data_IF_089894379309
#
_entry.id   IF_089894379309
#
_cell.length_a   1.000
_cell.length_b   1.000
_cell.length_c   1.000
_cell.angle_alpha   90.00
_cell.angle_beta   90.00
_cell.angle_gamma   90.00
#
_symmetry.space_group_name_H-M   'P 1'
#
loop_
_entity.id
_entity.type
_entity.pdbx_description
1 polymer ?
#
# COMPACT_ATOMS: atom_id res chain seq x y z
N UNK A 1 -1.01 -0.73 -14.07
CA UNK A 1 -2.27 -1.19 -13.19
C UNK A 1 -2.42 -2.46 -13.78
N UNK A 2 -3.19 -3.20 -12.76
CA UNK A 2 -3.17 -4.62 -12.59
C UNK A 2 -3.79 -4.62 -14.56
N UNK A 3 -3.15 -6.22 -15.33
CA UNK A 3 -3.22 -6.17 -16.25
C UNK A 3 -4.71 -7.25 -16.55
N UNK A 4 -4.00 -8.30 -15.74
CA UNK A 4 -5.12 -9.20 -15.69
C UNK A 4 -4.88 -10.51 -14.46
N UNK A 5 -5.93 -10.82 -13.65
CA UNK A 5 -6.06 -11.97 -12.77
C UNK A 5 -6.75 -13.38 -13.34
N UNK A 6 -5.73 -14.45 -13.36
CA UNK A 6 -6.00 -15.73 -14.17
C UNK A 6 -5.62 -16.88 -13.07
N UNK A 7 -6.38 -17.54 -13.00
CA UNK A 7 -6.51 -18.93 -12.44
C UNK A 7 -5.86 -20.20 -13.42
N UNK A 8 -5.06 -20.90 -13.33
CA UNK A 8 -4.61 -22.17 -14.09
C UNK A 8 -5.26 -23.02 -13.07
N UNK A 9 -5.61 -24.69 -13.51
CA UNK A 9 -5.36 -25.86 -12.78
C UNK A 9 -4.08 -26.45 -13.87
N UNK A 10 -3.75 -27.14 -12.75
CA UNK A 10 -2.18 -28.46 -13.38
C UNK A 10 -2.67 -29.61 -13.35
N UNK A 11 -2.78 -29.89 -14.98
CA UNK A 11 -3.03 -31.36 -15.23
C UNK A 11 -2.35 -32.09 -15.68
N UNK A 12 -1.85 -32.99 -15.26
CA UNK A 12 -0.71 -34.42 -15.78
C UNK A 12 -2.00 -35.04 -16.66
N UNK A 13 -1.37 -34.89 -18.21
CA UNK A 13 -2.06 -35.55 -19.18
C UNK A 13 -1.21 -36.79 -19.30
N UNK A 14 -1.50 -37.63 -19.87
CA UNK A 14 -0.72 -38.65 -20.34
C UNK A 14 -1.26 -39.11 -21.70
N UNK A 15 -0.02 -39.31 -22.70
CA UNK A 15 -0.43 -39.43 -24.00
C UNK A 15 -0.50 -40.68 -24.54
N UNK A 16 -1.02 -40.97 -25.72
CA UNK A 16 -0.95 -42.43 -25.99
C UNK A 16 0.00 -43.45 -25.85
N UNK A 17 1.62 -42.37 -25.79
CA UNK A 17 2.94 -43.07 -25.68
C UNK A 17 3.47 -43.85 -24.29
N UNK A 18 2.19 -43.20 -23.26
CA UNK A 18 2.49 -43.40 -21.77
C UNK A 18 3.17 -42.06 -21.10
N UNK A 19 3.59 -41.31 -21.83
CA UNK A 19 4.46 -39.74 -21.83
C UNK A 19 3.73 -39.00 -20.60
N UNK A 20 4.21 -38.38 -20.26
CA UNK A 20 3.59 -37.18 -19.21
C UNK A 20 3.93 -35.61 -19.77
N UNK A 21 2.88 -35.20 -19.92
CA UNK A 21 2.48 -33.88 -20.88
C UNK A 21 1.53 -32.80 -19.77
N UNK A 22 2.34 -32.58 -18.99
CA UNK A 22 1.67 -31.46 -18.05
C UNK A 22 0.97 -30.53 -19.04
N UNK A 23 -0.08 -29.95 -18.36
CA UNK A 23 -0.56 -28.66 -18.87
C UNK A 23 -1.14 -27.51 -18.24
N UNK A 24 -1.22 -26.46 -18.42
CA UNK A 24 -1.98 -25.49 -17.56
C UNK A 24 -3.31 -25.23 -18.09
N UNK A 25 -4.08 -25.68 -17.91
CA UNK A 25 -5.58 -25.19 -18.29
C UNK A 25 -6.05 -24.04 -17.23
N UNK A 26 -6.35 -23.05 -18.28
CA UNK A 26 -7.28 -21.85 -17.74
C UNK A 26 -8.67 -22.08 -17.69
N UNK A 27 -8.49 -21.94 -16.18
CA UNK A 27 -10.22 -21.87 -15.49
C UNK A 27 -10.69 -20.53 -15.65
N UNK A 28 -10.28 -19.22 -14.92
CA UNK A 28 -10.86 -18.35 -14.95
C UNK A 28 -9.86 -17.54 -15.36
N UNK A 29 -10.22 -15.99 -16.12
CA UNK A 29 -9.42 -15.10 -16.48
C UNK A 29 -10.13 -13.62 -16.52
N UNK A 30 -9.44 -12.47 -15.79
CA UNK A 30 -10.15 -11.48 -16.05
C UNK A 30 -9.34 -10.18 -15.86
N UNK A 31 -9.85 -9.19 -16.92
CA UNK A 31 -8.99 -7.74 -16.76
C UNK A 31 -10.02 -6.55 -16.35
N UNK A 32 -9.03 -5.77 -15.71
CA UNK A 32 -10.24 -4.64 -15.24
C UNK A 32 -10.63 -3.42 -16.56
N UNK A 33 -11.83 -2.98 -16.01
CA UNK A 33 -12.48 -2.39 -17.16
C UNK A 33 -11.76 -1.68 -18.22
N UNK A 34 -12.59 -1.35 -19.62
CA UNK A 34 -13.81 -1.25 -19.84
C UNK A 34 -14.90 -1.81 -21.00
N UNK A 35 -15.92 -2.02 -20.93
CA UNK A 35 -16.58 -2.27 -21.71
C UNK A 35 -16.41 -1.27 -22.75
N UNK A 36 -17.13 -1.49 -24.05
CA UNK A 36 -16.34 -0.70 -25.75
C UNK A 36 -15.08 -0.51 -26.41
N UNK A 37 -14.83 -1.74 -25.94
CA UNK A 37 -13.74 -1.85 -27.71
C UNK A 37 -12.31 -2.91 -27.02
N UNK A 38 -12.96 -4.01 -26.90
CA UNK A 38 -12.43 -5.49 -26.61
C UNK A 38 -11.55 -5.76 -27.75
N UNK A 39 -10.16 -4.99 -27.72
CA UNK A 39 -8.96 -5.38 -28.09
C UNK A 39 -9.03 -6.69 -27.09
N UNK A 40 -9.56 -7.85 -27.61
CA UNK A 40 -8.76 -9.05 -26.50
C UNK A 40 -7.59 -9.07 -26.63
N UNK A 41 -6.96 -8.72 -25.94
CA UNK A 41 -5.30 -9.17 -25.36
C UNK A 41 -5.38 -10.63 -25.41
N UNK A 42 -4.62 -11.79 -25.89
CA UNK A 42 -4.70 -13.02 -25.99
C UNK A 42 -3.86 -13.63 -24.28
N UNK A 43 -4.63 -14.02 -23.80
CA UNK A 43 -3.61 -14.44 -22.40
C UNK A 43 -2.56 -14.42 -22.78
N UNK A 44 -1.94 -15.68 -23.93
CA UNK A 44 -0.97 -15.63 -24.20
C UNK A 44 0.18 -15.23 -24.42
N UNK A 45 0.04 -13.31 -25.17
CA UNK A 45 1.00 -12.85 -25.12
C UNK A 45 1.15 -12.28 -23.81
N UNK A 46 0.13 -12.24 -22.99
CA UNK A 46 0.39 -11.61 -21.46
C UNK A 46 1.41 -12.87 -20.58
N UNK A 47 0.99 -14.26 -20.57
CA UNK A 47 1.87 -14.87 -19.99
C UNK A 47 2.64 -16.53 -20.72
N UNK A 48 3.22 -16.61 -20.88
CA UNK A 48 4.14 -17.76 -21.89
C UNK A 48 4.16 -18.87 -21.14
N UNK A 49 4.00 -19.94 -21.36
CA UNK A 49 4.32 -21.54 -21.31
C UNK A 49 5.62 -21.59 -19.67
N UNK A 50 6.37 -20.83 -20.64
CA UNK A 50 7.65 -20.96 -19.82
C UNK A 50 7.85 -20.44 -18.58
N UNK A 51 7.14 -19.34 -18.67
CA UNK A 51 6.59 -17.95 -17.40
C UNK A 51 5.61 -18.60 -16.34
N UNK A 52 4.68 -19.47 -16.54
CA UNK A 52 3.68 -20.71 -15.74
C UNK A 52 4.76 -21.76 -15.24
N UNK A 53 5.21 -22.28 -15.95
CA UNK A 53 5.99 -23.75 -15.75
C UNK A 53 7.04 -22.92 -14.83
N UNK A 54 7.63 -22.05 -14.54
CA UNK A 54 8.76 -21.36 -13.88
C UNK A 54 8.29 -20.98 -12.72
N UNK A 55 6.76 -20.37 -12.57
CA UNK A 55 6.12 -19.87 -11.42
C UNK A 55 5.60 -21.33 -10.60
N UNK A 56 5.13 -22.28 -11.20
CA UNK A 56 4.78 -23.57 -10.59
C UNK A 56 6.08 -24.01 -10.44
N UNK A 57 7.15 -24.25 -10.50
CA UNK A 57 8.12 -24.75 -10.25
C UNK A 57 9.45 -23.97 -9.20
N UNK A 58 8.92 -22.88 -9.35
CA UNK A 58 9.28 -21.94 -8.13
C UNK A 58 8.40 -22.47 -6.65
N UNK A 59 7.18 -22.26 -6.95
CA UNK A 59 6.68 -22.89 -5.80
C UNK A 59 6.44 -24.41 -4.88
N UNK A 60 6.78 -25.30 -6.23
CA UNK A 60 6.77 -26.63 -5.49
C UNK A 60 8.21 -27.06 -4.79
N UNK A 61 9.41 -26.36 -5.79
CA UNK A 61 10.98 -26.86 -5.17
C UNK A 61 11.47 -25.58 -4.45
N UNK A 62 11.04 -24.34 -4.02
CA UNK A 62 11.53 -23.22 -3.79
C UNK A 62 12.92 -23.11 -4.54
N UNK A 63 13.37 -23.66 -5.48
CA UNK A 63 14.98 -23.25 -5.88
C UNK A 63 15.29 -21.88 -6.15
N UNK A 64 14.27 -20.87 -6.36
CA UNK A 64 14.47 -19.16 -6.48
C UNK A 64 14.50 -18.62 -5.38
N UNK A 65 15.02 -19.04 -4.45
CA UNK A 65 15.16 -19.02 -2.90
C UNK A 65 16.29 -17.18 -2.85
N UNK A 66 17.24 -17.16 -3.68
CA UNK A 66 18.08 -16.04 -3.77
C UNK A 66 18.25 -14.66 -3.98
N UNK A 67 16.61 -14.39 -4.77
CA UNK A 67 15.93 -13.25 -5.93
C UNK A 67 15.13 -12.53 -5.00
N UNK A 68 14.52 -13.05 -3.78
CA UNK A 68 12.86 -12.61 -3.16
C UNK A 68 12.85 -11.68 -2.19
N UNK A 69 12.30 -10.39 -2.59
CA UNK A 69 11.98 -9.59 -1.25
C UNK A 69 11.33 -9.79 -0.07
N UNK A 70 10.26 -10.71 -0.25
CA UNK A 70 9.64 -11.22 0.71
C UNK A 70 8.48 -12.68 0.30
N UNK A 71 8.76 -13.46 1.44
CA UNK A 71 7.57 -14.51 0.86
C UNK A 71 6.79 -15.20 2.44
N UNK A 72 5.30 -14.94 2.37
CA UNK A 72 4.30 -16.13 2.91
C UNK A 72 4.22 -17.27 2.28
N UNK A 73 4.64 -18.29 2.61
CA UNK A 73 4.00 -19.70 2.54
C UNK A 73 3.18 -19.72 1.24
N UNK A 74 3.29 -19.93 0.04
CA UNK A 74 2.38 -19.84 -0.70
C UNK A 74 2.79 -18.75 -2.12
N UNK A 75 2.76 -17.45 -1.55
CA UNK A 75 3.31 -16.17 -2.20
C UNK A 75 4.75 -16.11 -2.89
N UNK A 76 4.46 -15.41 -4.07
CA UNK A 76 5.46 -14.79 -4.79
C UNK A 76 5.56 -13.50 -5.73
N UNK A 77 6.57 -12.86 -4.73
CA UNK A 77 6.17 -11.25 -5.75
C UNK A 77 7.51 -11.55 -6.60
N UNK A 78 7.47 -11.03 -7.86
CA UNK A 78 8.31 -11.24 -8.92
C UNK A 78 8.14 -10.57 -10.40
N UNK A 79 9.36 -10.56 -11.02
CA UNK A 79 9.36 -9.81 -12.75
C UNK A 79 9.42 -11.21 -13.33
N UNK A 80 8.35 -11.47 -14.75
CA UNK A 80 7.99 -12.44 -15.50
C UNK A 80 9.63 -12.20 -16.06
N UNK A 81 10.19 -13.46 -16.85
CA UNK A 81 11.19 -13.34 -17.85
C UNK A 81 11.27 -13.22 -18.63
N UNK A 82 9.57 -13.35 -19.76
CA UNK A 82 9.53 -13.50 -21.19
C UNK A 82 8.90 -12.19 -21.39
N UNK A 83 8.10 -11.84 -20.85
CA UNK A 83 7.05 -10.84 -21.04
C UNK A 83 6.75 -9.07 -19.87
N UNK A 84 7.44 -8.73 -20.19
CA UNK A 84 7.69 -7.30 -19.37
C UNK A 84 6.54 -6.84 -17.95
N UNK A 85 5.79 -7.82 -17.86
CA UNK A 85 5.46 -7.68 -16.15
C UNK A 85 5.79 -8.21 -15.33
N UNK A 86 5.40 -7.78 -14.16
CA UNK A 86 5.27 -7.87 -12.43
C UNK A 86 4.29 -9.28 -12.61
N UNK A 87 4.68 -9.79 -11.78
CA UNK A 87 3.82 -10.89 -10.99
C UNK A 87 3.37 -11.20 -9.78
N UNK A 88 2.20 -11.31 -8.65
CA UNK A 88 2.27 -11.50 -7.76
C UNK A 88 1.57 -13.29 -8.07
N UNK A 89 1.71 -14.10 -7.54
CA UNK A 89 1.55 -15.45 -7.99
C UNK A 89 1.23 -16.52 -6.57
N UNK A 90 0.30 -16.67 -6.60
CA UNK A 90 -0.05 -17.88 -5.58
C UNK A 90 -0.67 -19.39 -5.85
N UNK A 91 -0.04 -20.55 -4.98
CA UNK A 91 0.44 -21.79 -5.41
C UNK A 91 -1.06 -22.30 -4.35
N UNK A 92 -2.03 -23.12 -4.82
CA UNK A 92 -2.88 -23.80 -3.96
C UNK A 92 -2.88 -25.44 -4.10
N UNK A 93 -2.76 -26.40 -3.44
CA UNK A 93 -2.24 -27.71 -3.70
C UNK A 93 -3.81 -28.32 -2.56
N UNK A 94 -5.04 -28.85 -3.17
CA UNK A 94 -6.16 -29.07 -2.58
C UNK A 94 -6.28 -30.66 -2.39
N UNK A 95 -6.67 -31.27 -0.97
CA UNK A 95 -7.25 -32.00 -0.30
C UNK A 95 -7.57 -33.80 -1.59
N UNK A 96 -7.89 -33.36 -2.71
CA UNK A 96 -8.11 -33.84 -4.30
C UNK A 96 -6.72 -34.46 -5.14
N UNK A 97 -5.64 -33.86 -4.43
CA UNK A 97 -4.40 -33.54 -5.43
C UNK A 97 -4.59 -32.62 -6.55
N UNK A 98 -5.43 -32.10 -6.50
CA UNK A 98 -5.39 -30.90 -7.56
C UNK A 98 -4.83 -29.57 -7.21
N UNK A 99 -4.22 -29.18 -7.81
CA UNK A 99 -3.16 -28.05 -7.87
C UNK A 99 -3.72 -27.02 -8.97
N UNK A 100 -3.60 -25.67 -8.17
CA UNK A 100 -3.69 -24.06 -8.97
C UNK A 100 -2.90 -23.45 -8.73
N UNK A 101 -2.81 -22.76 -10.02
CA UNK A 101 -1.74 -21.51 -9.60
C UNK A 101 -2.15 -20.22 -10.20
N UNK A 102 -2.69 -19.35 -9.39
CA UNK A 102 -3.24 -18.16 -9.14
C UNK A 102 -2.22 -16.81 -9.79
N UNK A 103 -2.77 -15.75 -10.37
CA UNK A 103 -1.49 -14.85 -11.08
C UNK A 103 -1.96 -13.69 -11.30
N UNK A 104 -1.66 -12.43 -10.73
CA UNK A 104 -2.07 -11.26 -11.13
C UNK A 104 -1.20 -10.72 -11.59
N UNK A 105 -1.23 -9.92 -12.26
CA UNK A 105 -0.03 -9.66 -13.80
C UNK A 105 -0.14 -8.04 -13.49
N UNK A 106 0.86 -7.52 -13.13
CA UNK A 106 0.83 -5.77 -13.37
C UNK A 106 2.17 -4.97 -14.04
N UNK A 107 1.46 -3.89 -14.66
CA UNK A 107 2.76 -3.22 -15.03
C UNK A 107 4.15 -3.11 -14.37
N UNK A 108 5.22 -2.69 -14.93
CA UNK A 108 6.48 -2.59 -14.53
C UNK A 108 7.06 -1.71 -13.20
N UNK A 109 5.95 -0.54 -13.68
CA UNK A 109 5.59 0.56 -13.02
C UNK A 109 4.84 0.70 -11.66
N UNK A 110 3.91 -0.21 -11.23
CA UNK A 110 3.25 -0.40 -10.14
C UNK A 110 3.68 -0.23 -8.47
N UNK A 111 3.04 -0.22 -7.64
CA UNK A 111 3.30 -0.27 -6.63
C UNK A 111 2.40 -1.79 -6.27
N UNK A 112 3.12 -3.04 -6.92
CA UNK A 112 2.38 -4.24 -6.17
C UNK A 112 2.16 -4.53 -5.19
N UNK A 113 3.17 -4.22 -4.09
CA UNK A 113 2.88 -4.18 -2.48
C UNK A 113 2.01 -4.00 -1.96
N UNK A 114 1.31 -2.63 -2.52
CA UNK A 114 -0.32 -2.20 -1.91
C UNK A 114 -1.66 -2.85 -2.31
N UNK A 115 -1.72 -4.08 -3.30
CA UNK A 115 -2.04 -5.19 -4.18
C UNK A 115 -2.16 -6.30 -3.03
N UNK A 116 -0.84 -6.47 -2.13
CA UNK A 116 -0.82 -7.89 -2.06
C UNK A 116 -1.93 -8.62 -0.85
N UNK A 117 -2.13 -7.01 -0.50
CA UNK A 117 -3.31 -8.00 0.58
C UNK A 117 -4.95 -7.81 0.18
N UNK A 118 -5.33 -7.49 -0.69
CA UNK A 118 -6.68 -7.88 -1.53
C UNK A 118 -6.13 -9.28 -2.56
N UNK A 119 -5.31 -9.52 -2.42
CA UNK A 119 -4.69 -10.75 -3.63
C UNK A 119 -4.46 -12.01 -2.94
N UNK A 120 -4.33 -11.69 -1.81
CA UNK A 120 -3.97 -13.17 -0.77
C UNK A 120 -5.74 -13.24 0.04
N UNK A 121 -6.85 -11.66 0.14
CA UNK A 121 -8.28 -12.55 0.75
C UNK A 121 -8.38 -12.89 -0.32
N UNK A 122 -8.04 -12.90 -1.94
CA UNK A 122 -8.78 -13.62 -3.06
C UNK A 122 -8.29 -15.04 -3.12
N UNK A 123 -6.99 -15.24 -2.95
CA UNK A 123 -6.65 -16.75 -2.45
C UNK A 123 -7.03 -17.64 -1.34
N UNK A 124 -7.29 -16.85 -0.28
CA UNK A 124 -7.55 -17.58 1.07
C UNK A 124 -9.24 -17.94 0.35
N UNK A 125 -10.24 -16.91 -0.03
CA UNK A 125 -11.53 -17.30 -0.54
C UNK A 125 -11.53 -18.21 -2.00
N UNK A 126 -11.04 -18.17 -2.68
CA UNK A 126 -10.88 -19.50 -3.86
C UNK A 126 -10.12 -20.72 -3.19
N UNK A 127 -9.28 -20.96 -2.17
CA UNK A 127 -9.18 -22.07 -1.06
C UNK A 127 -10.13 -22.81 -0.71
N UNK A 128 -11.30 -22.22 -0.41
CA UNK A 128 -12.75 -22.71 0.11
C UNK A 128 -13.35 -22.94 -1.30
N UNK A 129 -13.58 -22.79 -2.30
CA UNK A 129 -13.90 -22.80 -3.43
C UNK A 129 -13.34 -24.10 -4.12
N UNK A 130 -11.88 -24.02 -4.48
CA UNK A 130 -10.97 -25.34 -4.27
C UNK A 130 -11.40 -26.96 -3.54
N UNK A 131 -11.75 -26.59 -2.66
CA UNK A 131 -12.01 -27.54 -1.22
C UNK A 131 -13.74 -27.67 -1.55
N UNK A 132 -14.38 -26.91 -2.23
CA UNK A 132 -15.50 -27.30 -2.56
C UNK A 132 -15.94 -28.26 -3.43
N UNK A 133 -15.04 -27.63 -4.86
CA UNK A 133 -15.07 -28.54 -6.11
C UNK A 133 -14.23 -30.20 -5.57
N UNK A 134 -13.35 -29.43 -5.38
CA UNK A 134 -12.55 -31.30 -5.04
C UNK A 134 -13.63 -32.11 -4.14
N UNK A 135 -14.50 -32.01 -3.61
CA UNK A 135 -15.57 -32.98 -2.63
C UNK A 135 -16.88 -32.84 -3.53
N UNK A 136 -16.78 -32.26 -4.58
CA UNK A 136 -18.56 -32.50 -5.38
C UNK A 136 -18.47 -33.68 -6.35
N UNK A 137 -18.90 -34.09 -6.72
CA UNK A 137 -19.63 -34.54 -8.10
C UNK A 137 -18.96 -33.84 -9.09
N UNK A 138 -18.26 -33.77 -9.82
CA UNK A 138 -17.62 -33.19 -11.45
C UNK A 138 -19.11 -33.31 -12.40
N UNK A 139 -19.90 -33.13 -12.14
CA UNK A 139 -20.72 -32.48 -13.07
C UNK A 139 -20.62 -30.66 -13.61
N UNK A 140 -21.29 -31.14 -15.12
CA UNK A 140 -21.21 -29.89 -15.51
C UNK A 140 -21.96 -28.48 -15.08
N UNK A 141 -22.83 -29.02 -14.44
CA UNK A 141 -23.67 -28.08 -13.40
C UNK A 141 -22.92 -27.55 -11.99
N UNK A 142 -21.59 -27.98 -11.64
CA UNK A 142 -21.35 -27.72 -10.51
C UNK A 142 -19.92 -27.02 -10.67
N UNK A 143 -19.90 -27.33 -11.70
CA UNK A 143 -18.45 -26.83 -12.19
C UNK A 143 -18.84 -25.39 -12.78
N UNK A 144 -19.75 -25.09 -13.32
CA UNK A 144 -20.20 -23.88 -13.93
C UNK A 144 -20.53 -23.02 -12.54
N UNK A 145 -21.01 -23.05 -11.56
CA UNK A 145 -21.48 -22.83 -10.54
C UNK A 145 -19.83 -22.34 -10.07
N UNK A 146 -19.11 -22.98 -9.79
CA UNK A 146 -17.94 -22.95 -9.24
C UNK A 146 -16.97 -22.08 -10.01
N UNK A 147 -17.08 -22.28 -11.38
CA UNK A 147 -16.66 -21.72 -12.02
C UNK A 147 -16.90 -19.58 -11.91
N UNK A 148 -18.19 -19.51 -11.41
CA UNK A 148 -19.17 -18.74 -11.66
C UNK A 148 -18.50 -17.50 -9.97
N UNK A 149 -18.38 -18.45 -9.24
CA UNK A 149 -17.71 -18.10 -7.72
C UNK A 149 -16.80 -17.92 -8.15
N UNK A 150 -15.41 -18.25 -8.54
CA UNK A 150 -14.32 -17.90 -9.02
C UNK A 150 -14.24 -16.83 -9.51
N UNK A 151 -14.92 -16.65 -10.74
CA UNK A 151 -15.09 -15.46 -11.18
C UNK A 151 -15.11 -14.03 -10.50
N UNK A 152 -16.64 -13.98 -10.11
CA UNK A 152 -16.89 -13.55 -8.89
C UNK A 152 -15.52 -13.01 -7.87
N UNK A 153 -15.14 -13.79 -7.32
CA UNK A 153 -13.69 -13.29 -6.60
C UNK A 153 -12.85 -12.82 -7.43
N UNK A 154 -12.16 -12.86 -8.67
CA UNK A 154 -11.74 -12.19 -9.34
C UNK A 154 -11.79 -10.80 -9.69
N UNK A 155 -13.27 -10.47 -9.90
CA UNK A 155 -13.83 -9.14 -10.26
C UNK A 155 -14.12 -8.42 -9.10
N UNK A 156 -14.13 -8.92 -8.07
CA UNK A 156 -13.78 -8.14 -6.61
C UNK A 156 -12.59 -7.96 -6.15
N UNK A 157 -12.02 -8.66 -6.82
CA UNK A 157 -10.37 -8.16 -6.62
C UNK A 157 -9.88 -7.24 -7.46
N UNK A 158 -9.96 -7.24 -8.36
CA UNK A 158 -10.14 -6.38 -9.65
C UNK A 158 -10.87 -5.11 -9.03
N UNK A 159 -11.73 -5.04 -8.76
CA UNK A 159 -12.55 -3.73 -8.10
C UNK A 159 -11.54 -2.84 -6.72
N UNK A 160 -11.15 -3.69 -5.79
CA UNK A 160 -10.61 -3.62 -4.96
C UNK A 160 -9.06 -2.96 -5.38
N UNK A 161 -8.68 -3.39 -6.35
CA UNK A 161 -7.56 -2.96 -7.01
C UNK A 161 -7.49 -1.61 -7.52
N UNK A 162 -8.63 -1.65 -8.49
CA UNK A 162 -9.03 -0.33 -8.93
C UNK A 162 -9.15 0.62 -8.17
N UNK A 163 -9.87 0.62 -6.73
CA UNK A 163 -10.16 1.77 -5.78
C UNK A 163 -8.66 1.76 -5.16
N UNK A 164 -8.11 0.88 -5.10
CA UNK A 164 -6.23 1.10 -4.44
C UNK A 164 -5.65 2.40 -5.74
N UNK A 165 -5.93 2.27 -7.05
CA UNK A 165 -5.23 2.49 -7.56
C UNK A 165 -5.57 4.30 -7.70
N UNK A 166 -6.99 4.48 -7.08
CA UNK A 166 -7.32 5.70 -7.33
C UNK A 166 -7.44 6.48 -6.03
N UNK A 167 -6.38 6.71 -5.40
CA UNK A 167 -6.52 7.19 -3.63
C UNK A 167 -6.77 8.26 -3.26
N UNK A 168 -7.18 8.71 -2.54
CA UNK A 168 -7.45 10.10 -1.99
C UNK A 168 -6.17 10.80 -1.55
N UNK A 169 -6.17 11.82 -1.23
CA UNK A 169 -5.05 12.48 -0.79
C UNK A 169 -4.60 11.99 0.78
N UNK A 170 -5.84 12.04 1.57
CA UNK A 170 -4.93 11.18 2.98
C UNK A 170 -4.63 9.95 2.46
N UNK A 171 -5.03 8.83 1.92
CA UNK A 171 -5.07 7.87 1.46
C UNK A 171 -3.26 7.37 0.87
N UNK A 172 -2.84 8.72 -0.28
CA UNK A 172 -1.91 9.23 -0.88
C UNK A 172 -1.03 9.18 0.42
N UNK A 173 -0.87 9.69 1.65
CA UNK A 173 -0.24 9.89 2.86
C UNK A 173 -0.10 8.77 3.52
N UNK A 174 -1.25 7.99 3.64
CA UNK A 174 -1.30 6.79 4.11
C UNK A 174 -0.46 5.95 3.74
N UNK A 175 -0.06 5.95 2.44
CA UNK A 175 0.93 5.24 1.42
C UNK A 175 2.60 5.43 2.54
N UNK A 176 2.71 6.78 2.70
CA UNK A 176 3.95 6.77 3.17
C UNK A 176 4.20 6.68 4.44
N UNK A 177 3.24 6.34 5.38
CA UNK A 177 3.35 5.48 6.89
C UNK A 177 3.15 4.30 7.08
N UNK A 178 2.84 3.40 5.55
CA UNK A 178 2.28 1.82 5.61
C UNK A 178 3.64 1.00 4.74
N UNK A 179 4.73 1.77 4.31
CA UNK A 179 5.82 1.64 3.99
C UNK A 179 6.91 2.03 4.90
N UNK A 180 8.02 0.81 5.38
CA UNK A 180 9.01 1.11 6.18
C UNK A 180 9.90 1.74 5.48
N UNK A 181 10.65 1.69 4.04
CA UNK A 181 10.95 2.39 3.21
C UNK A 181 10.22 4.08 2.66
N UNK A 182 9.62 4.08 2.74
CA UNK A 182 9.03 5.24 2.99
C UNK A 182 9.09 6.40 4.08
N UNK A 183 8.81 5.74 5.25
CA UNK A 183 8.82 6.42 6.76
C UNK A 183 10.09 6.85 6.77
N UNK A 184 11.53 5.24 6.44
CA UNK A 184 13.08 5.80 6.47
C UNK A 184 13.06 6.82 5.87
N UNK A 185 12.42 7.29 4.61
CA UNK A 185 12.95 8.29 3.82
C UNK A 185 12.37 9.43 4.09
N UNK A 186 11.04 9.53 4.52
CA UNK A 186 10.88 10.70 5.59
C UNK A 186 11.31 11.24 6.34
N UNK A 187 12.16 10.10 7.71
CA UNK A 187 13.61 10.48 8.83
C UNK A 187 14.09 10.68 8.25
N UNK A 188 15.17 10.24 7.28
CA UNK A 188 16.31 10.96 6.71
C UNK A 188 16.03 11.94 5.83
N UNK A 189 14.95 12.72 5.10
CA UNK A 189 14.89 13.99 4.79
C UNK A 189 14.76 15.34 5.77
N UNK A 190 14.35 14.39 7.38
CA UNK A 190 14.06 15.34 8.33
C UNK A 190 15.63 15.85 9.01
N UNK A 191 16.71 15.12 8.22
CA UNK A 191 18.18 15.49 8.78
C UNK A 191 18.76 16.44 7.88
N UNK A 192 17.98 16.49 6.58
CA UNK A 192 18.20 17.66 5.68
C UNK A 192 18.01 17.12 3.82
N UNK A 193 18.21 18.01 2.88
CA UNK A 193 18.64 17.38 1.49
C UNK A 193 19.59 16.59 1.32
N UNK A 194 18.88 15.49 0.40
CA UNK A 194 19.12 13.80 0.29
C UNK A 194 19.61 13.82 -1.39
N UNK A 195 21.04 13.40 -1.51
CA UNK A 195 21.05 12.88 -2.86
C UNK A 195 20.19 11.45 -3.19
N UNK A 196 19.33 11.51 -4.72
CA UNK A 196 18.63 10.43 -5.17
C UNK A 196 19.34 8.81 -5.15
N UNK A 197 21.11 9.21 -5.33
CA UNK A 197 22.02 7.43 -5.30
C UNK A 197 22.22 7.07 -3.47
N UNK A 198 22.16 8.57 -2.57
CA UNK A 198 22.71 7.96 -1.34
C UNK A 198 21.35 7.37 -0.56
N UNK A 199 20.08 7.60 -1.42
CA UNK A 199 18.86 7.47 -0.85
C UNK A 199 18.74 6.27 -0.90
N UNK A 200 18.83 6.11 -2.46
CA UNK A 200 18.78 4.51 -2.81
C UNK A 200 20.26 3.86 -2.79
N UNK A 201 21.16 3.90 -2.29
CA UNK A 201 22.10 3.04 -1.38
C UNK A 201 21.57 3.04 0.27
N UNK A 202 20.97 3.51 0.74
CA UNK A 202 20.66 3.47 2.09
C UNK A 202 19.63 2.56 2.29
N UNK A 203 18.00 2.52 1.32
CA UNK A 203 16.94 1.93 0.89
C UNK A 203 17.54 0.40 0.77
N UNK A 204 18.83 0.11 -0.30
CA UNK A 204 18.93 -0.84 -0.77
C UNK A 204 19.05 -2.02 0.07
N UNK A 205 19.88 -1.37 1.56
CA UNK A 205 20.29 -2.08 2.73
C UNK A 205 19.08 -3.10 3.38
N UNK A 206 18.29 -2.43 3.23
CA UNK A 206 16.40 -3.06 3.74
C UNK A 206 15.49 -3.38 2.54
N UNK A 207 16.01 -2.91 1.53
CA UNK A 207 14.98 -3.86 0.43
C UNK A 207 15.98 -3.55 -1.14
N UNK A 208 16.34 -4.61 -1.13
CA UNK A 208 16.70 -4.81 -2.12
C UNK A 208 16.45 -4.30 -3.58
N UNK A 209 17.32 -3.73 -4.31
CA UNK A 209 17.07 -3.16 -5.96
C UNK A 209 15.44 -2.24 -5.73
N UNK A 210 15.61 -1.34 -5.19
CA UNK A 210 14.33 -0.52 -4.62
C UNK A 210 13.83 0.38 -5.72
N UNK A 211 13.04 0.07 -6.22
CA UNK A 211 12.49 1.16 -7.06
C UNK A 211 11.95 2.28 -6.62
N UNK A 212 13.28 3.11 -6.85
CA UNK A 212 13.00 4.71 -6.00
C UNK A 212 11.99 5.77 -6.65
N UNK A 213 11.44 5.57 -7.62
CA UNK A 213 9.79 6.28 -8.42
C UNK A 213 8.64 5.84 -7.53
N UNK A 214 8.75 4.14 -7.53
CA UNK A 214 7.93 4.05 -6.65
C UNK A 214 7.61 4.43 -5.03
N UNK A 215 8.79 4.08 -4.68
CA UNK A 215 8.61 4.92 -3.28
C UNK A 215 8.21 5.96 -2.95
N UNK A 216 9.01 7.45 -3.85
CA UNK A 216 9.06 8.99 -3.96
C UNK A 216 7.73 9.06 -4.42
N UNK A 217 6.81 8.49 -5.05
CA UNK A 217 5.62 8.71 -5.99
C UNK A 217 4.97 9.48 -4.88
N UNK A 218 4.23 9.08 -3.52
CA UNK A 218 3.44 9.85 -2.86
C UNK A 218 4.02 10.98 -2.37
N UNK A 219 5.36 11.50 -2.02
CA UNK A 219 6.10 12.40 -1.95
C UNK A 219 5.42 13.72 -2.84
N UNK A 220 5.81 12.91 -4.26
CA UNK A 220 6.26 14.13 -5.26
C UNK A 220 4.42 14.35 -5.47
N UNK A 221 3.58 13.39 -5.60
CA UNK A 221 2.25 14.04 -5.86
C UNK A 221 1.34 14.89 -5.06
N UNK A 222 2.13 14.32 -3.27
CA UNK A 222 1.14 15.86 -2.26
C UNK A 222 2.34 17.13 -2.03
N UNK A 223 3.04 16.96 -2.92
CA UNK A 223 4.12 18.36 -2.84
C UNK A 223 4.72 18.52 -1.34
N UNK A 224 5.18 16.80 -0.71
CA UNK A 224 5.99 16.96 0.15
C UNK A 224 7.64 17.30 0.06
N UNK A 225 8.12 16.60 -1.00
CA UNK A 225 9.31 16.70 -1.48
C UNK A 225 9.27 17.32 -3.02
N UNK A 226 10.91 18.46 -3.24
CA UNK A 226 10.48 18.13 -4.19
C UNK A 226 12.45 17.17 -4.93
N UNK A 227 12.19 17.41 -6.28
CA UNK A 227 13.65 17.29 -6.67
C UNK A 227 14.47 18.38 -7.62
N UNK A 228 15.31 18.61 -7.16
CA UNK A 228 16.48 19.84 -8.08
C UNK A 228 17.37 18.85 -8.31
N UNK A 229 18.24 19.62 -9.49
CA UNK A 229 19.51 19.19 -9.69
C UNK A 229 20.85 20.10 -9.38
N UNK A 230 21.63 19.77 -8.63
CA UNK A 230 22.88 20.46 -8.20
C UNK A 230 24.11 20.19 -9.16
N UNK A 231 24.59 21.11 -9.28
CA UNK A 231 25.54 20.92 -10.28
C UNK A 231 26.99 20.45 -9.91
N UNK A 232 27.11 20.72 -8.46
CA UNK A 232 28.18 19.90 -7.68
C UNK A 232 29.54 21.06 -7.45
N UNK A 233 30.82 20.40 -7.29
CA UNK A 233 31.63 21.63 -7.25
C UNK A 233 33.25 20.98 -7.65
N UNK A 234 33.74 21.31 -8.64
CA UNK A 234 34.92 20.91 -8.83
C UNK A 234 35.95 20.94 -8.00
N UNK A 235 37.18 20.01 -8.02
CA UNK A 235 37.71 19.85 -6.88
C UNK A 235 38.76 20.56 -7.56
N UNK A 236 39.56 21.53 -6.98
CA UNK A 236 40.89 22.31 -7.71
C UNK A 236 42.03 20.95 -7.97
N UNK A 237 42.13 20.27 -6.85
CA UNK A 237 43.04 19.57 -6.49
C UNK A 237 43.07 17.89 -7.51
N UNK A 238 41.68 17.28 -7.78
CA UNK A 238 41.39 16.12 -8.47
C UNK A 238 40.73 16.35 -9.63
N UNK A 239 40.53 17.21 -10.20
CA UNK A 239 39.21 17.63 -11.29
C UNK A 239 37.98 16.70 -11.31
N UNK A 240 37.37 16.55 -10.20
CA UNK A 240 36.40 15.70 -10.52
C UNK A 240 35.30 16.83 -10.02
N UNK A 241 33.99 16.53 -9.87
CA UNK A 241 32.57 17.14 -9.81
C UNK A 241 32.17 16.09 -8.61
N UNK A 242 32.65 16.80 -7.65
CA UNK A 242 32.24 16.28 -6.34
C UNK A 242 30.51 17.03 -5.61
N UNK A 243 29.40 16.26 -5.40
CA UNK A 243 28.07 16.53 -5.23
C UNK A 243 26.94 16.69 -6.03
N UNK A 244 27.57 16.55 -7.56
CA UNK A 244 26.53 16.68 -8.66
C UNK A 244 25.41 15.47 -8.69
N UNK A 245 24.09 15.62 -8.78
CA UNK A 245 23.20 15.09 -9.71
C UNK A 245 21.81 16.03 -8.72
N UNK A 246 20.88 14.73 -8.48
CA UNK A 246 19.68 14.80 -8.35
C UNK A 246 19.61 14.62 -6.59
N UNK A 247 18.88 15.48 -6.33
CA UNK A 247 18.78 15.84 -4.59
C UNK A 247 17.31 15.80 -4.54
N UNK A 248 17.10 15.09 -3.27
CA UNK A 248 15.39 15.78 -2.59
C UNK A 248 15.50 16.49 -1.30
N UNK A 249 14.50 17.50 -1.60
CA UNK A 249 14.41 18.22 -0.23
C UNK A 249 12.92 18.65 0.22
N UNK A 250 13.15 18.04 1.69
CA UNK A 250 11.63 18.43 2.19
C UNK A 250 10.87 19.65 2.38
N UNK A 251 9.85 19.89 1.64
CA UNK A 251 9.39 21.06 1.77
C UNK A 251 8.15 21.26 2.84
N UNK A 252 7.50 19.85 3.24
CA UNK A 252 6.47 19.35 4.40
C UNK A 252 6.97 18.44 4.84
N UNK A 253 6.68 18.57 6.37
CA UNK A 253 7.01 17.40 7.67
C UNK A 253 5.19 17.24 7.74
N UNK A 254 5.06 16.09 7.92
CA UNK A 254 3.76 14.90 7.98
C UNK A 254 3.85 14.37 9.18
N UNK A 255 3.14 14.22 9.68
CA UNK A 255 1.73 13.23 10.93
C UNK A 255 0.74 12.71 10.74
N UNK A 256 0.65 11.45 10.88
CA UNK A 256 -0.77 11.02 10.66
C UNK A 256 -1.71 11.20 12.38
N UNK A 257 -2.52 11.46 11.85
CA UNK A 257 -3.54 12.07 13.54
C UNK A 257 -4.72 12.04 13.82
N UNK A 258 -5.20 11.69 15.09
CA UNK A 258 -6.35 11.78 15.11
C UNK A 258 -7.33 12.62 15.50
N UNK A 259 -8.47 13.43 15.02
CA UNK A 259 -8.90 14.43 15.06
C UNK A 259 -10.60 14.20 15.44
N UNK A 260 -10.86 15.13 16.19
CA UNK A 260 -12.75 14.32 16.90
C UNK A 260 -13.66 14.61 15.40
N UNK A 261 -14.32 13.68 15.47
CA UNK A 261 -15.50 13.49 14.01
C UNK A 261 -16.21 14.79 14.21
N UNK A 262 -15.90 15.72 13.57
CA UNK A 262 -17.02 17.11 14.09
C UNK A 262 -18.43 17.18 13.06
N UNK A 263 -18.54 16.45 12.04
CA UNK A 263 -19.98 15.54 11.34
C UNK A 263 -20.53 15.38 12.38
N UNK A 264 -20.09 13.91 12.75
CA UNK A 264 -20.89 12.84 13.80
C UNK A 264 -20.92 13.63 15.36
N UNK A 265 -20.13 14.59 15.91
CA UNK A 265 -20.63 15.55 16.80
C UNK A 265 -21.50 16.10 16.52
N UNK A 266 -21.73 16.78 15.33
CA UNK A 266 -22.85 17.78 15.38
C UNK A 266 -24.43 16.68 15.10
N UNK A 267 -24.49 15.32 14.23
CA UNK A 267 -25.55 14.78 14.57
C UNK A 267 -25.85 13.97 16.09
N UNK A 268 -25.06 13.47 16.88
CA UNK A 268 -24.94 12.79 18.21
C UNK A 268 -25.83 13.60 18.97
N UNK A 269 -26.05 15.13 19.31
CA UNK A 269 -26.47 15.57 19.55
C UNK A 269 -28.50 15.17 19.54
N UNK A 270 -28.61 14.23 18.28
CA UNK A 270 -30.34 14.23 18.09
C UNK A 270 -30.26 12.80 18.80
N UNK A 271 -29.22 12.17 19.49
CA UNK A 271 -29.50 10.82 20.11
C UNK A 271 -29.22 10.36 21.53
N UNK A 272 -29.83 9.49 21.99
CA UNK A 272 -30.12 9.64 23.38
C UNK A 272 -29.36 8.91 24.19
N UNK A 273 -28.19 8.92 23.59
CA UNK A 273 -26.89 8.15 24.03
C UNK A 273 -25.77 9.31 23.41
N UNK A 274 -26.27 10.85 23.64
CA UNK A 274 -25.35 11.66 23.06
C UNK A 274 -24.46 12.17 24.57
N UNK A 275 -25.01 11.96 25.71
CA UNK A 275 -24.49 11.93 26.89
C UNK A 275 -23.14 11.27 27.05
N UNK A 276 -23.55 10.25 27.00
CA UNK A 276 -22.26 8.76 27.50
C UNK A 276 -21.02 9.11 26.06
N UNK A 277 -21.78 9.54 24.70
CA UNK A 277 -20.47 9.97 23.80
C UNK A 277 -19.89 10.75 24.07
N UNK A 278 -20.22 12.09 24.79
CA UNK A 278 -19.57 13.38 25.00
C UNK A 278 -18.46 13.03 25.96
N UNK A 279 -18.90 12.13 26.68
CA UNK A 279 -18.18 11.76 28.12
C UNK A 279 -17.12 10.83 27.42
N UNK A 280 -17.23 9.64 26.94
CA UNK A 280 -16.18 9.45 26.26
C UNK A 280 -15.27 9.63 25.69
N UNK A 281 -15.80 10.49 24.59
CA UNK A 281 -14.82 11.38 24.03
C UNK A 281 -13.97 12.53 24.03
N UNK A 282 -14.64 13.02 25.64
CA UNK A 282 -13.41 14.17 26.85
C UNK A 282 -12.41 13.08 26.75
N UNK A 283 -12.80 11.57 27.49
CA UNK A 283 -12.19 10.76 28.00
C UNK A 283 -10.65 10.44 26.91
N UNK A 284 -11.04 10.17 26.38
CA UNK A 284 -10.19 9.54 24.92
C UNK A 284 -9.34 10.80 24.42
N UNK A 285 -9.60 12.16 24.31
CA UNK A 285 -8.30 13.43 23.97
C UNK A 285 -8.16 13.75 25.22
N UNK A 286 -8.70 13.73 26.94
CA UNK A 286 -7.81 14.17 27.55
C UNK A 286 -6.21 13.48 27.89
N UNK A 287 -6.36 11.89 27.42
CA UNK A 287 -4.87 11.30 27.41
C UNK A 287 -4.50 11.16 26.04
N UNK A 288 -4.96 11.46 24.93
CA UNK A 288 -4.33 11.37 23.71
C UNK A 288 -3.43 12.67 23.43
N UNK A 289 -2.32 12.13 22.91
CA UNK A 289 -1.40 13.19 22.24
C UNK A 289 -0.69 12.90 21.39
N UNK A 290 -1.07 13.67 19.96
CA UNK A 290 -0.62 13.12 18.39
C UNK A 290 1.14 13.65 18.48
N UNK A 291 1.64 13.56 19.08
CA UNK A 291 3.34 13.63 19.12
C UNK A 291 4.44 12.83 20.04
N UNK A 292 3.53 12.25 20.81
CA UNK A 292 4.26 10.74 21.30
C UNK A 292 4.37 9.61 20.67
N UNK A 293 3.35 9.50 20.34
CA UNK A 293 3.88 8.01 19.26
C UNK A 293 4.59 8.11 18.11
N UNK A 294 5.98 7.87 18.04
CA UNK A 294 7.31 7.87 17.08
C UNK A 294 6.18 5.81 16.69
N UNK A 295 5.88 6.66 15.16
CA UNK A 295 5.88 5.49 13.91
C UNK A 295 4.89 4.29 14.30
N UNK A 296 4.76 4.09 15.59
CA UNK A 296 3.80 2.30 15.51
C UNK A 296 2.52 2.87 15.06
N UNK A 297 1.63 3.72 15.88
CA UNK A 297 0.65 4.07 15.75
C UNK A 297 0.09 4.55 14.16
N UNK A 298 1.26 5.78 13.72
CA UNK A 298 1.34 5.95 12.57
C UNK A 298 0.46 4.83 11.20
N UNK A 299 1.79 3.70 11.35
CA UNK A 299 1.55 2.24 10.44
C UNK A 299 0.13 2.06 11.05
N UNK A 300 -0.25 1.84 11.71
CA UNK A 300 -1.60 1.12 12.02
C UNK A 300 -2.88 2.14 11.76
N UNK A 301 -2.97 3.09 11.82
CA UNK A 301 -3.72 4.19 11.65
C UNK A 301 -3.75 4.28 9.46
N UNK A 302 -2.49 4.16 9.11
CA UNK A 302 -2.21 3.87 7.93
C UNK A 302 -2.98 2.73 7.42
N UNK A 303 -2.39 1.49 7.66
CA UNK A 303 -3.40 0.72 7.14
C UNK A 303 -4.68 0.05 7.28
N UNK A 304 -5.42 1.25 8.38
CA UNK A 304 -6.86 1.36 8.47
C UNK A 304 -7.18 1.90 7.31
N UNK A 305 -6.83 3.15 6.60
CA UNK A 305 -7.38 4.26 5.64
C UNK A 305 -7.02 3.65 4.65
N UNK A 306 -6.08 2.75 4.01
CA UNK A 306 -5.56 1.79 2.95
C UNK A 306 -6.55 0.96 2.46
N UNK A 307 -7.23 -0.18 4.07
CA UNK A 307 -7.94 -0.74 3.29
C UNK A 307 -9.29 -0.59 3.03
N UNK A 308 -9.58 -0.49 1.60
CA UNK A 308 -11.09 0.17 1.06
C UNK A 308 -12.52 -0.06 1.50
N UNK A 309 -13.14 -1.32 2.14
CA UNK A 309 -14.00 -1.59 2.85
C UNK A 309 -14.06 -0.65 4.28
N UNK A 310 -12.69 -0.80 4.99
CA UNK A 310 -13.20 -0.16 6.24
C UNK A 310 -12.69 1.72 5.59
N UNK A 311 -12.19 1.91 4.94
CA UNK A 311 -12.03 3.32 4.47
C UNK A 311 -13.62 4.11 3.85
N UNK A 312 -14.65 3.20 3.29
CA UNK A 312 -16.11 3.62 2.84
C UNK A 312 -16.43 3.47 4.51
N UNK A 313 -16.46 2.49 5.04
CA UNK A 313 -17.04 2.26 6.36
C UNK A 313 -17.16 4.12 7.47
N UNK A 314 -15.49 3.86 7.32
CA UNK A 314 -15.50 5.19 8.12
C UNK A 314 -15.72 6.86 7.39
N UNK A 315 -16.43 6.53 6.24
CA UNK A 315 -16.21 7.78 5.59
C UNK A 315 -17.92 7.54 5.77
N UNK A 316 -18.80 6.86 6.09
CA UNK A 316 -20.80 6.41 6.44
C UNK A 316 -20.18 7.53 7.69
N UNK A 317 -19.52 6.43 8.58
CA UNK A 317 -19.46 6.77 10.00
C UNK A 317 -19.20 7.52 10.75
N UNK A 318 -18.32 8.53 10.01
CA UNK A 318 -17.47 9.80 10.56
C UNK A 318 -19.23 11.20 10.44
N UNK A 319 -20.64 10.94 9.94
CA UNK A 319 -21.05 11.40 9.67
C UNK A 319 -22.18 11.17 10.77
N UNK A 320 -22.36 9.97 10.96
CA UNK A 320 -23.71 9.50 11.71
C UNK A 320 -23.46 8.38 12.47
N UNK A 321 -24.20 7.95 13.84
CA UNK A 321 -24.00 6.97 14.30
C UNK A 321 -25.29 5.64 14.16
N UNK A 322 -25.04 4.82 13.77
CA UNK A 322 -26.03 3.59 13.73
C UNK A 322 -25.46 2.47 14.80
N UNK A 323 -27.08 2.06 15.37
CA UNK A 323 -27.25 0.67 15.85
C UNK A 323 -26.57 -0.31 15.23
N UNK A 324 -25.79 -1.23 15.32
CA UNK A 324 -25.21 -2.11 14.90
C UNK A 324 -25.80 -2.98 13.96
N UNK A 325 -27.03 -3.26 14.24
CA UNK A 325 -27.81 -4.13 13.86
C UNK A 325 -28.86 -3.19 12.65
N UNK A 326 -28.40 -2.03 12.32
CA UNK A 326 -28.83 -0.70 11.39
C UNK A 326 -27.79 -0.41 10.32
N UNK A 327 -26.77 -0.74 10.53
CA UNK A 327 -26.25 -0.15 9.31
C UNK A 327 -26.14 -0.51 8.07
N UNK A 328 -26.02 0.14 7.59
CA UNK A 328 -26.24 0.04 5.69
C UNK A 328 -25.17 -1.05 5.57
N UNK A 329 -25.68 -1.93 4.48
CA UNK A 329 -24.29 -2.72 3.68
C UNK A 329 -23.19 -1.84 2.93
N UNK A 330 -22.45 -1.39 3.05
CA UNK A 330 -21.32 -0.77 2.99
C UNK A 330 -20.10 -1.27 2.17
N UNK A 331 -20.28 -2.34 2.97
CA UNK A 331 -18.56 -3.33 2.87
C UNK A 331 -18.94 -4.32 1.60
N UNK A 332 -18.03 -4.46 1.03
CA UNK A 332 -17.96 -5.46 0.27
C UNK A 332 -17.75 -6.97 0.66
N UNK A 333 -18.45 -7.71 -0.30
CA UNK A 333 -18.23 -9.25 -0.05
C UNK A 333 -17.39 -9.62 0.92
N UNK A 334 -15.85 -8.89 0.66
CA UNK A 334 -14.82 -9.84 1.01
C UNK A 334 -14.71 -9.21 2.84
N UNK A 335 -14.50 -8.08 3.18
CA UNK A 335 -15.41 -7.81 4.66
C UNK A 335 -16.50 -8.28 5.12
N UNK A 336 -15.94 -8.94 6.44
CA UNK A 336 -17.34 -9.55 7.41
C UNK A 336 -17.14 -8.28 8.44
N UNK A 337 -18.73 -7.57 8.75
CA UNK A 337 -18.54 -6.59 9.51
C UNK A 337 -18.00 -6.43 10.83
N UNK A 338 -18.20 -7.74 11.42
CA UNK A 338 -17.65 -7.98 13.23
C UNK A 338 -15.81 -8.00 12.74
N UNK A 339 -15.36 -8.58 11.60
CA UNK A 339 -13.82 -8.29 11.65
C UNK A 339 -13.50 -7.38 11.47
N UNK A 340 -13.96 -5.89 10.47
CA UNK A 340 -14.47 -4.84 10.46
C UNK A 340 -13.87 -4.35 11.50
N UNK A 341 -14.91 -4.43 12.46
CA UNK A 341 -15.24 -3.50 13.48
C UNK A 341 -14.52 -4.11 14.87
N UNK A 342 -13.91 -5.26 14.69
CA UNK A 342 -13.16 -5.65 15.61
C UNK A 342 -11.84 -4.58 15.55
N UNK A 343 -11.35 -5.00 14.13
CA UNK A 343 -9.96 -3.88 14.22
C UNK A 343 -10.11 -2.21 14.49
N UNK A 344 -11.24 -1.79 14.30
CA UNK A 344 -11.47 -0.04 14.27
C UNK A 344 -11.83 -0.42 16.00
N UNK A 345 -12.07 -0.95 17.00
CA UNK A 345 -12.36 -1.26 18.08
C UNK A 345 -10.54 -1.40 18.63
N UNK A 346 -10.22 -2.05 18.38
CA UNK A 346 -8.97 -2.89 18.62
C UNK A 346 -7.76 -1.29 18.66
N UNK A 347 -8.36 -0.80 17.23
CA UNK A 347 -7.16 0.58 17.37
C UNK A 347 -7.57 1.89 18.10
N UNK A 348 -9.50 1.81 18.56
CA UNK A 348 -9.85 2.78 19.36
C UNK A 348 -10.20 4.02 18.71
N UNK A 349 -10.57 3.71 17.67
CA UNK A 349 -11.07 4.81 16.14
C UNK A 349 -12.88 4.64 16.39
N UNK A 350 -13.51 3.50 16.57
CA UNK A 350 -14.44 3.67 17.02
C UNK A 350 -14.98 3.01 19.05
N UNK A 351 -16.11 3.22 18.85
CA UNK A 351 -16.54 2.75 20.10
C UNK A 351 -18.18 1.93 20.26
N UNK A 352 -18.18 1.31 20.90
CA UNK A 352 -19.80 0.52 21.38
C UNK A 352 -20.47 1.12 22.44
N UNK A 353 -21.39 1.93 22.60
CA UNK A 353 -22.05 2.71 23.29
C UNK A 353 -23.35 2.07 23.35
N UNK A 354 -24.26 1.44 24.68
CA UNK A 354 -25.33 1.01 25.00
C UNK A 354 -26.11 1.82 25.30
N UNK A 355 -27.90 2.09 24.41
CA UNK A 355 -28.68 2.92 24.71
C UNK A 355 -29.51 2.33 25.94
N UNK A 356 -30.45 3.55 26.29
CA UNK A 356 -31.50 2.48 27.28
C UNK A 356 -32.46 1.63 27.28
N UNK A 357 -32.49 1.17 25.65
CA UNK A 357 -32.73 -0.56 25.02
C UNK A 357 -31.61 -1.45 25.28
N UNK A 358 -30.60 -1.46 25.44
CA UNK A 358 -29.44 -2.41 25.64
C UNK A 358 -29.08 -2.59 24.03
N UNK A 359 -29.36 -1.51 22.86
CA UNK A 359 -28.81 -1.67 21.99
C UNK A 359 -27.14 -0.92 21.89
N UNK A 360 -26.30 -1.80 21.26
CA UNK A 360 -25.48 -1.54 20.75
C UNK A 360 -25.33 -0.55 19.71
N UNK A 361 -24.67 0.76 19.82
CA UNK A 361 -24.52 1.77 18.71
C UNK A 361 -22.84 2.07 18.58
N UNK A 362 -22.65 2.29 17.42
CA UNK A 362 -20.90 2.51 17.07
C UNK A 362 -21.02 3.69 16.96
N UNK A 363 -19.83 4.44 17.43
CA UNK A 363 -19.70 5.31 17.67
C UNK A 363 -18.66 5.92 17.29
N UNK A 364 -17.79 7.03 16.09
CA UNK A 364 -16.58 7.01 15.86
C UNK A 364 -15.88 8.07 17.04
N UNK A 365 -15.02 7.49 17.66
CA UNK A 365 -14.24 8.31 18.37
C UNK A 365 -13.14 9.41 17.86
N UNK A 366 -12.46 9.10 16.80
CA UNK A 366 -11.60 9.72 15.98
C UNK A 366 -11.22 9.36 14.88
N UNK A 367 -11.75 10.44 13.94
CA UNK A 367 -11.69 10.45 13.08
C UNK A 367 -10.08 10.39 12.44
N UNK A 368 -9.16 9.86 11.28
CA UNK A 368 -8.16 10.13 10.86
C UNK A 368 -7.82 10.88 10.10
N UNK A 369 -6.87 11.65 10.31
CA UNK A 369 -6.32 13.02 9.18
C UNK A 369 -5.06 13.13 9.45
N UNK A 370 -4.07 14.24 8.55
CA UNK A 370 -2.85 14.58 8.36
C UNK A 370 -2.83 15.92 8.95
N UNK A 371 -2.02 16.08 9.83
CA UNK A 371 -0.82 17.31 9.69
C UNK A 371 0.16 17.20 8.64
N UNK A 372 0.10 18.92 8.18
CA UNK A 372 1.23 19.33 7.09
C UNK A 372 1.84 20.40 8.06
N UNK A 373 3.00 20.44 8.32
CA UNK A 373 3.83 21.85 9.11
C UNK A 373 4.75 22.04 8.08
N UNK A 374 5.48 22.99 8.28
CA UNK A 374 6.40 23.51 7.32
C UNK A 374 7.82 23.09 8.23
N UNK A 375 8.83 22.34 7.84
CA UNK A 375 10.12 22.23 8.54
C UNK A 375 10.80 23.04 8.61
N UNK A 376 10.20 24.01 10.08
CA UNK A 376 11.24 24.97 10.59
C UNK A 376 12.63 24.43 11.28
N UNK A 377 12.11 23.39 12.07
CA UNK A 377 14.00 22.63 12.44
C UNK A 377 14.85 22.20 11.47
N UNK A 378 14.51 22.51 10.02
CA UNK A 378 15.98 22.24 9.10
C UNK A 378 16.34 23.70 8.92
N UNK A 379 15.66 24.40 9.29
CA UNK A 379 16.34 25.78 9.25
C UNK A 379 17.93 26.00 9.63
N UNK A 380 17.56 25.94 10.99
CA UNK A 380 19.26 25.69 11.52
C UNK A 380 20.32 24.77 10.77
N UNK A 381 19.81 23.38 10.78
CA UNK A 381 20.68 22.43 10.36
C UNK A 381 21.03 22.90 9.01
N UNK A 382 19.92 24.13 7.97
CA UNK A 382 20.39 23.75 6.67
C UNK A 382 21.44 25.18 6.76
N UNK A 383 21.54 26.30 7.59
CA UNK A 383 22.56 27.26 8.20
C UNK A 383 23.44 26.98 8.08
N UNK A 384 23.87 26.35 9.36
CA UNK A 384 24.70 25.91 10.02
C UNK A 384 25.45 25.14 8.73
N UNK A 385 24.92 24.63 7.78
CA UNK A 385 25.81 23.96 6.65
C UNK A 385 26.16 24.85 5.11
N UNK A 386 24.95 25.83 5.25
CA UNK A 386 25.61 27.20 4.74
C UNK A 386 26.57 27.47 4.98
N UNK A 387 26.96 27.72 6.39
CA UNK A 387 28.04 28.58 7.13
C UNK A 387 29.37 27.96 7.05
N UNK A 388 29.46 26.82 6.81
CA UNK A 388 30.48 25.95 7.21
C UNK A 388 31.69 26.77 6.14
N UNK A 389 32.66 26.95 6.43
CA UNK A 389 33.77 27.44 5.40
C UNK A 389 34.58 25.94 4.73
N UNK A 390 35.19 25.91 3.27
CA UNK A 390 35.12 24.87 2.79
C UNK A 390 36.35 24.27 3.44
N UNK A 391 36.60 23.11 3.91
CA UNK A 391 37.51 22.10 4.63
C UNK A 391 37.65 21.57 5.41
N UNK A 392 36.23 21.58 5.92
CA UNK A 392 36.07 20.08 6.95
C UNK A 392 34.91 19.42 6.44
N UNK A 393 34.68 18.71 4.94
CA UNK A 393 34.46 17.66 4.81
C UNK A 393 34.82 16.51 5.63
N UNK A 394 33.60 15.80 6.60
CA UNK A 394 33.76 14.72 7.36
C UNK A 394 33.25 13.46 6.49
N UNK A 395 34.20 12.51 5.65
CA UNK A 395 33.53 11.51 4.52
C UNK A 395 32.82 10.82 5.38
N UNK A 396 32.59 10.63 6.36
CA UNK A 396 32.32 9.75 7.46
C UNK A 396 30.33 10.21 8.14
N UNK A 397 30.22 11.46 7.40
CA UNK A 397 28.65 11.81 7.63
C UNK A 397 28.09 10.92 7.13
N UNK A 398 27.10 10.74 7.53
CA UNK A 398 25.74 9.91 6.89
C UNK A 398 24.96 11.07 5.96
N UNK A 399 25.61 11.91 6.01
CA UNK A 399 24.68 13.33 4.63
C UNK A 399 25.73 13.61 3.65
N UNK A 400 25.16 13.27 2.38
CA UNK A 400 26.48 14.10 1.20
C UNK A 400 26.93 15.10 1.81
N UNK A 401 27.91 15.93 1.30
CA UNK A 401 28.81 16.95 1.45
C UNK A 401 27.55 18.03 0.98
N UNK A 402 26.58 18.35 1.90
CA UNK A 402 25.79 19.24 1.49
C UNK A 402 26.80 21.13 0.76
N UNK A 403 26.65 20.51 -0.21
CA UNK A 403 27.79 22.11 -0.89
C UNK A 403 26.80 23.31 -0.60
N UNK A 404 27.50 24.50 -0.55
CA UNK A 404 26.47 25.70 -0.67
C UNK A 404 25.55 26.06 -0.96
N UNK A 405 25.64 25.24 -2.66
CA UNK A 405 24.27 25.35 -3.29
C UNK A 405 23.37 24.81 -2.87
N UNK A 406 23.49 23.82 -2.52
CA UNK A 406 22.40 22.55 -1.90
C UNK A 406 21.42 23.20 -0.88
N UNK A 407 22.27 23.60 0.04
CA UNK A 407 21.88 24.33 1.24
C UNK A 407 21.42 25.64 0.71
N UNK A 408 21.69 26.23 -0.29
CA UNK A 408 21.06 27.62 -0.79
C UNK A 408 19.76 27.20 -1.33
N UNK A 409 19.83 25.70 -2.17
CA UNK A 409 18.38 25.54 -3.16
C UNK A 409 17.42 25.14 -2.11
N UNK A 410 18.17 24.51 -0.75
CA UNK A 410 16.96 24.16 0.25
C UNK A 410 16.25 25.50 0.88
N UNK A 411 17.43 26.45 1.28
CA UNK A 411 16.62 27.52 1.93
C UNK A 411 15.61 28.35 1.01
N UNK A 412 15.87 28.61 -0.23
CA UNK A 412 15.00 29.12 -1.17
C UNK A 412 14.07 28.50 -1.30
N UNK A 413 14.12 27.29 -1.51
CA UNK A 413 12.63 26.48 -1.76
C UNK A 413 11.67 26.42 0.02
N UNK A 414 12.42 26.40 0.67
CA UNK A 414 11.97 26.78 2.69
C UNK A 414 11.06 27.59 2.58
N UNK A 415 11.72 29.07 1.63
CA UNK A 415 11.59 30.17 2.04
C UNK A 415 10.32 30.81 1.09
N UNK A 416 10.65 30.05 -0.12
CA UNK A 416 8.71 30.08 -0.66
C UNK A 416 8.28 29.15 -0.50
N UNK A 417 8.18 27.97 -0.03
CA UNK A 417 6.95 27.98 0.46
C UNK A 417 6.04 28.35 1.61
N UNK A 418 7.31 28.43 2.59
CA UNK A 418 6.63 29.47 4.02
C UNK A 418 5.63 31.11 3.34
N UNK A 419 6.12 31.29 2.35
CA UNK A 419 5.11 32.53 1.83
C UNK A 419 4.03 32.24 1.29
N UNK A 420 4.03 30.53 0.40
CA UNK A 420 2.45 30.22 0.24
C UNK A 420 1.52 29.39 1.11
N UNK A 421 1.84 30.02 2.65
CA UNK A 421 1.11 29.36 3.72
C UNK A 421 0.58 30.87 4.37
N UNK A 422 1.71 31.93 4.22
CA UNK A 422 1.07 33.25 4.71
C UNK A 422 0.38 34.03 4.23
N UNK A 423 0.08 33.70 2.58
CA UNK A 423 -0.61 34.21 1.88
C UNK A 423 -1.87 33.41 1.04
N UNK A 424 -2.57 33.21 2.22
CA UNK A 424 -4.08 33.53 1.87
C UNK A 424 -4.86 33.16 3.03
#
# INVERSE_FOLDING_TARGET
>A
MVVTITIFQFELNQDETGDIEPEFKNLVSEMPGTGTEKEKIDLNDLITENDKYRLFYNHTTGLDFKKRERMIKNFILGRLKETPYRVLSYYHHSIDESQYLILALFALDDDVELYEGVFYQMCEKLGKIFNKLAKSSKTAQVLREVEREMLNQVKFALFQIERLSNLTKIQKIALIFSSYERMMTLKLLKEGPLSRIKLRSLIDRVKKNPNMDIILKPFLEMNIVRRDWARGVHSKDTGRVHGEGEYLFLLKDLSLIRIPPKELMADMKKHEIHKQYFEELNNYYATYDPFTDLYGESEKLAKIILDPDIFDLLALLNTKAYPVKKLPNVLSNFAQLDDVLKKLLEVGIVKLIKDGEGRNWICVMAEISFLSTFPEFLLPKIKDRSSLRWGAIDETSLVSPITKEIAQIALELLENTYWEKVGV
#
